data_IF_196222320462
#
_entry.id   IF_196222320462
#
_cell.length_a   1.000
_cell.length_b   1.000
_cell.length_c   1.000
_cell.angle_alpha   90.00
_cell.angle_beta   90.00
_cell.angle_gamma   90.00
#
_symmetry.space_group_name_H-M   'P 1'
#
loop_
_entity.id
_entity.type
_entity.pdbx_description
1 polymer ?
#
# COMPACT_ATOMS: atom_id res chain seq x y z
N UNK A 1 35.45 10.66 27.48
CA UNK A 1 34.35 11.81 26.67
C UNK A 1 33.90 11.57 25.30
N UNK A 2 33.64 10.64 24.93
CA UNK A 2 33.31 10.25 23.11
C UNK A 2 31.33 10.26 23.50
N UNK A 3 31.52 11.11 22.50
CA UNK A 3 29.56 11.45 22.16
C UNK A 3 29.93 10.45 20.82
N UNK A 4 29.14 8.93 20.60
CA UNK A 4 28.95 8.64 19.46
C UNK A 4 27.50 9.18 19.23
N UNK A 5 27.27 9.79 18.47
CA UNK A 5 25.83 10.63 17.88
C UNK A 5 24.81 9.22 17.98
N UNK A 6 24.37 8.84 18.93
CA UNK A 6 23.47 8.32 18.84
C UNK A 6 22.07 8.08 17.77
N UNK A 7 22.35 7.54 16.68
CA UNK A 7 21.56 7.20 15.45
C UNK A 7 20.14 7.79 16.06
N UNK A 8 20.22 8.66 15.50
CA UNK A 8 19.16 9.75 15.57
C UNK A 8 18.40 9.82 13.86
N UNK A 9 17.80 8.61 13.66
CA UNK A 9 16.40 8.61 12.48
C UNK A 9 15.12 8.16 12.76
N UNK A 10 14.71 8.43 13.72
CA UNK A 10 13.27 8.09 14.24
C UNK A 10 12.37 8.41 12.53
N UNK A 11 11.79 7.48 12.44
CA UNK A 11 11.04 7.58 11.20
C UNK A 11 11.22 7.90 9.50
N UNK A 12 11.69 6.99 8.64
CA UNK A 12 11.14 7.20 7.41
C UNK A 12 10.01 6.58 7.26
N UNK A 13 9.00 6.84 7.59
CA UNK A 13 7.88 6.46 7.30
C UNK A 13 7.46 6.23 5.67
N UNK A 14 7.65 6.03 5.10
CA UNK A 14 7.78 6.59 3.55
C UNK A 14 5.86 5.86 3.25
N UNK A 15 4.98 7.29 3.73
CA UNK A 15 3.90 6.94 3.22
C UNK A 15 3.73 7.12 1.72
N UNK A 16 3.13 5.86 0.82
CA UNK A 16 3.25 6.10 -0.07
C UNK A 16 1.66 6.43 -0.74
N UNK A 17 1.29 7.85 -1.01
CA UNK A 17 -0.17 7.93 -1.61
C UNK A 17 -0.07 7.24 -3.16
N UNK A 18 -1.33 6.49 -3.67
CA UNK A 18 -2.19 5.71 -4.63
C UNK A 18 -3.41 5.96 -4.63
N UNK A 19 -3.58 6.19 -6.35
CA UNK A 19 -5.04 6.75 -6.90
C UNK A 19 -5.39 5.02 -7.39
N UNK A 20 -6.59 4.41 -7.33
CA UNK A 20 -7.09 3.48 -7.75
C UNK A 20 -8.56 3.97 -8.80
N UNK A 21 -8.73 3.58 -9.54
CA UNK A 21 -10.42 3.48 -10.28
C UNK A 21 -10.75 2.48 -10.17
N UNK A 22 -12.22 2.07 -9.66
CA UNK A 22 -12.85 1.52 -9.54
C UNK A 22 -14.22 1.25 -11.10
N UNK A 23 -14.26 0.19 -11.65
CA UNK A 23 -15.02 -0.14 -13.01
C UNK A 23 -15.86 -1.20 -12.58
N UNK A 24 -17.03 -1.63 -12.92
CA UNK A 24 -17.99 -2.88 -13.16
C UNK A 24 -17.87 -3.54 -14.75
N UNK A 25 -17.37 -4.95 -14.32
CA UNK A 25 -16.96 -5.41 -15.35
C UNK A 25 -17.20 -7.01 -14.92
N UNK A 26 -17.86 -7.75 -15.87
CA UNK A 26 -18.40 -9.26 -15.53
C UNK A 26 -19.15 -9.27 -14.64
N UNK A 27 -19.82 -8.50 -13.95
CA UNK A 27 -20.52 -8.58 -13.23
C UNK A 27 -20.49 -8.48 -11.58
N UNK A 28 -19.09 -8.30 -11.66
CA UNK A 28 -18.17 -7.54 -10.44
C UNK A 28 -17.33 -6.09 -11.16
N UNK A 29 -17.19 -5.69 -9.20
CA UNK A 29 -16.39 -4.66 -9.59
C UNK A 29 -15.05 -4.83 -9.06
N UNK A 30 -14.15 -3.99 -10.08
CA UNK A 30 -12.79 -4.36 -10.40
C UNK A 30 -11.95 -2.60 -9.92
N UNK A 31 -11.27 -2.85 -8.78
CA UNK A 31 -10.06 -2.07 -8.26
C UNK A 31 -9.02 -1.86 -8.48
N UNK A 32 -8.62 -0.82 -9.33
CA UNK A 32 -7.17 -1.07 -10.31
C UNK A 32 -6.20 0.40 -9.47
N UNK A 33 -5.14 -0.13 -9.31
CA UNK A 33 -3.81 0.69 -8.65
C UNK A 33 -2.87 0.67 -9.59
N UNK A 34 -3.04 1.69 -10.94
CA UNK A 34 -1.96 2.12 -12.50
C UNK A 34 -0.44 1.82 -11.83
N UNK A 35 -0.55 2.94 -11.31
CA UNK A 35 1.06 3.01 -10.40
C UNK A 35 1.93 2.39 -10.06
N UNK A 36 1.34 0.86 -9.56
CA UNK A 36 1.96 -0.46 -9.07
C UNK A 36 1.05 -1.48 -10.41
N UNK A 37 0.59 -1.40 -10.96
CA UNK A 37 -0.04 -2.56 -11.79
C UNK A 37 -0.86 -3.62 -11.26
N UNK A 38 -1.22 -2.79 -9.54
CA UNK A 38 -1.81 -3.91 -8.89
C UNK A 38 -3.71 -3.80 -8.91
N UNK A 39 -4.37 -4.85 -9.08
CA UNK A 39 -5.85 -4.45 -9.04
C UNK A 39 -6.59 -6.14 -8.16
N UNK A 40 -7.68 -6.01 -7.75
CA UNK A 40 -9.09 -6.86 -6.93
C UNK A 40 -10.21 -6.61 -7.56
N UNK A 41 -10.75 -7.48 -6.94
CA UNK A 41 -11.69 -7.31 -7.63
C UNK A 41 -13.08 -8.11 -6.46
N UNK A 42 -14.60 -7.33 -6.29
CA UNK A 42 -15.26 -7.81 -5.39
C UNK A 42 -16.99 -7.71 -5.88
N UNK A 43 -17.83 -8.03 -4.89
CA UNK A 43 -19.42 -8.23 -5.38
C UNK A 43 -19.83 -6.79 -5.25
N UNK A 44 -18.83 -5.85 -4.26
CA UNK A 44 -19.49 -4.50 -3.99
C UNK A 44 -17.88 -3.52 -4.09
N UNK A 45 -18.30 -2.19 -4.14
CA UNK A 45 -17.23 -1.58 -4.35
C UNK A 45 -16.21 -1.86 -3.11
N UNK A 46 -16.96 -1.65 -1.99
CA UNK A 46 -15.56 -1.73 -0.41
C UNK A 46 -15.18 -2.65 -0.87
N UNK A 47 -15.92 -3.42 -1.08
CA UNK A 47 -15.15 -5.40 -1.22
C UNK A 47 -13.89 -5.56 -2.21
N UNK A 48 -14.31 -4.72 -3.52
CA UNK A 48 -12.75 -4.43 -4.13
C UNK A 48 -11.71 -3.79 -3.85
N UNK A 49 -12.33 -2.75 -3.22
CA UNK A 49 -10.85 -1.64 -2.07
C UNK A 49 -10.66 -2.17 -1.28
N UNK A 50 -11.02 -2.52 -0.15
CA UNK A 50 -10.56 -3.52 0.57
C UNK A 50 -9.44 -4.63 0.54
N UNK A 51 -9.98 -5.29 -0.07
CA UNK A 51 -8.99 -6.01 -1.39
C UNK A 51 -7.79 -5.85 -1.68
N UNK A 52 -8.04 -4.19 -2.39
CA UNK A 52 -7.23 -3.56 -3.25
C UNK A 52 -5.95 -3.51 -2.08
N UNK A 53 -6.21 -2.46 -0.90
CA UNK A 53 -5.32 -2.45 0.27
C UNK A 53 -4.66 -3.35 0.92
N UNK A 54 -4.81 -4.78 1.03
CA UNK A 54 -4.26 -6.08 1.32
C UNK A 54 -3.55 -6.17 0.48
N UNK A 55 -3.62 -5.63 -0.87
CA UNK A 55 -2.73 -6.42 -1.89
C UNK A 55 -1.63 -5.26 -2.16
N UNK A 56 -2.22 -4.14 -1.91
CA UNK A 56 -1.09 -3.17 -1.93
C UNK A 56 -0.10 -3.22 -0.38
N UNK A 57 -0.48 -3.81 0.68
CA UNK A 57 -0.33 -4.02 1.98
C UNK A 57 1.01 -5.07 1.48
N UNK A 58 0.86 -5.93 0.92
CA UNK A 58 1.18 -7.19 0.49
C UNK A 58 2.79 -6.94 -0.43
N UNK A 59 2.54 -5.83 -1.63
CA UNK A 59 3.03 -5.61 -2.91
C UNK A 59 4.47 -4.75 -2.22
N UNK A 60 4.27 -4.12 -0.79
CA UNK A 60 5.42 -3.37 -0.59
C UNK A 60 5.83 -3.67 0.44
N UNK A 61 5.06 -4.86 1.08
CA UNK A 61 6.22 -5.98 2.36
C UNK A 61 7.29 -6.60 1.25
N UNK A 62 7.11 -6.76 0.01
CA UNK A 62 8.38 -7.42 -1.15
C UNK A 62 9.16 -6.76 -1.10
N UNK A 63 9.01 -5.58 -1.07
CA UNK A 63 10.17 -4.31 -1.65
C UNK A 63 11.23 -4.05 -0.69
N UNK A 64 10.97 -4.95 0.59
CA UNK A 64 11.80 -4.56 1.47
C UNK A 64 13.33 -5.02 1.21
N UNK A 65 14.91 -4.50 1.92
CA UNK A 65 15.96 -4.73 1.68
C UNK A 65 15.86 -5.92 2.62
N UNK A 66 16.80 -6.95 2.95
CA UNK A 66 16.58 -8.18 3.87
C UNK A 66 17.41 -7.53 5.24
N UNK A 67 16.61 -7.23 6.07
CA UNK A 67 16.74 -6.57 7.51
C UNK A 67 15.88 -5.32 7.47
N UNK A 68 14.49 -4.95 6.96
CA UNK A 68 13.96 -4.25 7.52
C UNK A 68 12.36 -4.80 8.17
N UNK A 69 12.38 -4.84 9.31
CA UNK A 69 11.45 -5.64 10.41
C UNK A 69 10.13 -4.94 10.42
N UNK A 70 9.74 -3.43 9.64
CA UNK A 70 8.58 -3.04 9.54
C UNK A 70 8.12 -2.78 7.74
N UNK A 71 6.95 -3.06 8.04
CA UNK A 71 5.78 -2.64 6.64
C UNK A 71 5.90 -1.20 6.66
N UNK A 72 5.11 -0.96 5.46
CA UNK A 72 4.98 0.11 5.64
C UNK A 72 3.56 0.49 6.75
N UNK A 73 3.93 1.02 8.08
CA UNK A 73 3.43 1.11 9.62
C UNK A 73 2.34 2.26 9.02
N UNK A 74 2.18 2.68 8.23
CA UNK A 74 1.27 3.69 7.42
C UNK A 74 0.17 3.85 6.76
N UNK A 75 -0.61 3.86 6.95
CA UNK A 75 -2.17 3.06 5.99
C UNK A 75 -1.65 3.78 4.36
N UNK A 76 -2.46 2.68 3.76
CA UNK A 76 -2.20 2.79 2.25
C UNK A 76 -3.84 3.61 1.86
N UNK A 77 -3.48 5.27 1.30
CA UNK A 77 -4.72 5.86 1.38
C UNK A 77 -4.61 5.73 0.09
N UNK A 78 -6.01 4.91 -0.36
CA UNK A 78 -6.25 4.96 -1.82
C UNK A 78 -7.56 6.03 -1.97
N UNK A 79 -7.10 6.85 -2.82
CA UNK A 79 -8.29 7.42 -3.44
C UNK A 79 -9.03 7.54 -4.82
N UNK A 80 -10.34 7.26 -5.21
CA UNK A 80 -11.29 6.76 -5.96
C UNK A 80 -10.68 8.56 -6.66
N UNK A 81 -10.48 8.32 -8.18
CA UNK A 81 -10.36 9.14 -9.14
C UNK A 81 -11.48 9.64 -9.64
#
# INVERSE_FOLDING_TARGET
MLAAVAWQNPGVTRQVRLTSTVTHEGGRYVARCVQVEVASQGRTIREALDQLREALELYFEDERPPGGDEAPAGPVEVRDA
#
